data_IF_900270986184
#
_entry.id   IF_900270986184
#
_cell.length_a   1.000
_cell.length_b   1.000
_cell.length_c   1.000
_cell.angle_alpha   90.00
_cell.angle_beta   90.00
_cell.angle_gamma   90.00
#
_symmetry.space_group_name_H-M   'P 1'
#
loop_
_entity.id
_entity.type
_entity.pdbx_description
1 polymer ?
#
# COMPACT_ATOMS: atom_id res chain seq x y z
N UNK A 1 1.47 -7.53 -28.28
CA UNK A 1 1.38 -6.84 -27.13
C UNK A 1 2.29 -5.57 -27.37
N UNK A 2 2.33 -4.28 -27.66
CA UNK A 2 3.41 -2.91 -27.32
C UNK A 2 3.73 -2.88 -25.89
N UNK A 3 4.96 -2.48 -26.02
CA UNK A 3 5.70 -2.30 -24.23
C UNK A 3 4.37 -1.52 -23.87
N UNK A 4 4.05 -0.46 -24.50
CA UNK A 4 3.21 0.79 -23.79
C UNK A 4 2.00 0.28 -23.83
N UNK A 5 1.33 -0.49 -24.49
CA UNK A 5 -0.11 -1.75 -24.28
C UNK A 5 0.24 -2.39 -22.59
N UNK A 6 1.39 -2.93 -22.32
CA UNK A 6 1.72 -3.67 -21.39
C UNK A 6 1.88 -3.09 -19.93
N UNK A 7 1.97 -1.75 -20.30
CA UNK A 7 2.47 -0.76 -19.08
C UNK A 7 0.89 -0.39 -19.14
N UNK A 8 -0.17 -0.11 -19.86
CA UNK A 8 -0.98 0.57 -19.53
C UNK A 8 -2.40 -0.66 -18.94
N UNK A 9 -1.71 -1.67 -19.88
CA UNK A 9 -2.80 -3.00 -18.66
C UNK A 9 -2.35 -3.24 -17.60
N UNK A 10 -1.11 -3.24 -16.99
CA UNK A 10 -0.90 -3.20 -16.00
C UNK A 10 -1.34 -2.28 -14.98
N UNK A 11 -1.70 -1.41 -15.47
CA UNK A 11 -1.74 -0.01 -14.09
C UNK A 11 -3.08 -0.28 -14.51
N UNK A 12 -3.98 -0.96 -15.02
CA UNK A 12 -5.94 -0.95 -15.19
C UNK A 12 -5.97 -2.67 -14.22
N UNK A 13 -5.23 -2.81 -13.94
CA UNK A 13 -5.03 -3.86 -13.11
C UNK A 13 -4.88 -3.41 -11.30
N UNK A 14 -3.82 -2.81 -11.77
CA UNK A 14 -3.25 -2.34 -9.95
C UNK A 14 -4.23 -1.32 -9.92
N UNK A 15 -4.71 -0.58 -10.46
CA UNK A 15 -5.35 0.47 -9.86
C UNK A 15 -6.70 0.24 -8.86
N UNK A 16 -7.16 -0.82 -8.67
CA UNK A 16 -8.33 -1.33 -8.40
C UNK A 16 -8.18 -1.56 -6.99
N UNK A 17 -6.52 -1.74 -6.99
CA UNK A 17 -6.21 -2.01 -5.22
C UNK A 17 -6.54 -1.00 -4.33
N UNK A 18 -6.74 -1.00 -3.18
CA UNK A 18 -6.67 0.02 -1.95
C UNK A 18 -5.59 0.76 -2.10
N UNK A 19 -4.23 0.43 -2.45
CA UNK A 19 -3.01 0.68 -1.89
C UNK A 19 -2.21 1.13 -3.01
N UNK A 20 -3.26 1.50 -4.09
CA UNK A 20 -2.18 2.21 -5.27
C UNK A 20 -2.44 3.81 -5.28
N UNK A 21 -1.49 3.63 -5.99
CA UNK A 21 -0.93 5.61 -5.58
C UNK A 21 -0.29 5.99 -4.47
N UNK A 22 -0.41 4.41 -3.55
CA UNK A 22 -0.22 5.11 -1.85
C UNK A 22 1.66 5.78 -1.73
N UNK A 23 2.14 6.34 -1.10
CA UNK A 23 3.26 6.30 -0.51
C UNK A 23 3.46 5.67 0.76
N UNK A 24 4.36 4.43 0.77
CA UNK A 24 4.64 4.08 1.98
C UNK A 24 5.57 3.77 2.74
N UNK A 25 5.23 3.83 3.97
CA UNK A 25 6.54 4.35 5.11
C UNK A 25 6.75 2.78 6.42
N UNK A 26 7.87 2.64 6.25
CA UNK A 26 7.96 1.91 7.74
C UNK A 26 7.99 2.30 8.90
N UNK A 27 7.47 2.15 10.03
CA UNK A 27 7.13 2.81 11.23
C UNK A 27 7.22 1.83 11.99
N UNK A 28 7.89 1.68 13.36
CA UNK A 28 8.14 1.21 14.47
C UNK A 28 6.75 2.32 15.45
N UNK A 29 5.75 2.26 16.14
CA UNK A 29 4.61 2.40 16.59
C UNK A 29 4.45 1.96 18.25
N UNK A 30 4.05 2.70 19.37
CA UNK A 30 3.89 2.28 20.73
C UNK A 30 2.45 3.04 21.23
N UNK A 31 1.91 2.81 20.41
CA UNK A 31 0.44 3.87 20.91
C UNK A 31 -0.64 2.80 20.74
N UNK A 32 -0.86 1.85 19.79
CA UNK A 32 -2.15 0.74 19.64
C UNK A 32 -1.27 -0.60 20.23
N UNK A 33 -1.36 -0.83 21.52
CA UNK A 33 -1.17 -2.38 21.81
C UNK A 33 -1.23 -3.54 20.99
N UNK A 34 -2.75 -3.43 20.47
CA UNK A 34 -2.82 -4.55 19.64
C UNK A 34 -2.74 -4.77 18.62
N UNK A 35 -1.78 -3.58 17.72
CA UNK A 35 -1.31 -3.78 16.97
C UNK A 35 0.71 -4.54 17.08
N UNK A 36 1.10 -4.72 15.98
CA UNK A 36 2.47 -5.05 16.11
C UNK A 36 3.42 -3.83 16.33
N UNK A 37 4.77 -3.75 16.62
CA UNK A 37 5.33 -2.34 16.87
C UNK A 37 5.82 -2.05 15.29
N UNK A 38 5.71 -2.60 14.41
CA UNK A 38 6.42 -2.50 13.36
C UNK A 38 4.59 -2.83 12.12
N UNK A 39 4.83 -1.26 11.52
CA UNK A 39 3.76 -1.57 10.13
C UNK A 39 4.08 -0.90 9.50
N UNK A 40 3.57 -0.98 8.31
CA UNK A 40 3.37 -0.24 6.64
C UNK A 40 2.87 0.53 7.13
N UNK A 41 2.97 1.63 7.05
CA UNK A 41 1.76 3.25 6.39
C UNK A 41 1.79 3.32 5.42
N UNK A 42 0.32 3.34 4.46
CA UNK A 42 0.04 3.55 3.15
C UNK A 42 -0.71 5.37 3.21
N UNK A 43 -0.05 6.03 2.97
CA UNK A 43 -0.73 7.24 2.51
C UNK A 43 -1.53 8.07 1.39
N UNK A 44 -2.71 7.36 0.67
CA UNK A 44 -2.83 8.07 -0.48
C UNK A 44 -4.39 8.40 -0.79
N UNK A 45 -5.08 8.77 -1.99
CA UNK A 45 -6.60 9.56 -1.88
C UNK A 45 -7.61 9.08 -0.96
N UNK A 46 -7.19 7.91 -0.31
CA UNK A 46 -8.39 7.43 0.63
C UNK A 46 -7.92 7.66 1.94
N UNK A 47 -6.75 8.61 2.21
CA UNK A 47 -6.49 8.73 3.65
C UNK A 47 -4.91 7.63 4.02
N UNK A 48 -5.06 7.78 5.53
CA UNK A 48 -4.00 6.64 6.08
C UNK A 48 -4.32 5.40 6.37
N UNK A 49 -3.66 4.31 5.89
CA UNK A 49 -3.65 2.79 6.35
C UNK A 49 -2.57 2.57 6.78
N UNK A 50 -2.59 1.34 8.26
CA UNK A 50 -2.30 0.74 9.00
C UNK A 50 -1.86 -0.76 8.34
N UNK A 51 -1.10 -1.24 7.71
CA UNK A 51 -0.61 -2.37 6.88
C UNK A 51 -0.02 -3.29 7.59
N UNK A 52 -0.05 -4.42 8.09
CA UNK A 52 0.95 -5.56 8.62
C UNK A 52 1.61 -5.93 7.78
N UNK A 53 3.29 -6.13 8.17
CA UNK A 53 4.25 -6.18 7.15
C UNK A 53 3.70 -7.40 6.66
N UNK A 54 3.74 -9.02 7.67
CA UNK A 54 3.82 -9.95 7.82
C UNK A 54 2.74 -10.67 6.78
N UNK A 55 1.33 -10.21 6.99
CA UNK A 55 0.06 -10.57 6.91
C UNK A 55 -0.70 -10.03 5.66
N UNK A 56 0.54 -9.49 5.10
CA UNK A 56 -0.24 -8.48 4.07
C UNK A 56 -1.37 -9.07 3.24
#
# INVERSE_FOLDING_TARGET
MSPEDAKITFLKIVYRWPTFGSAFFEVKQGTEPNYPEMLLIAINKHGVSLIHPQTK
#
